data_IF_179728324189
#
_entry.id   IF_179728324189
#
_cell.length_a   1.000
_cell.length_b   1.000
_cell.length_c   1.000
_cell.angle_alpha   90.00
_cell.angle_beta   90.00
_cell.angle_gamma   90.00
#
_symmetry.space_group_name_H-M   'P 1'
#
loop_
_entity.id
_entity.type
_entity.pdbx_description
1 polymer ?
#
# COMPACT_ATOMS: atom_id res chain seq x y z
N UNK A 1 44.92 -3.32 15.50
CA UNK A 1 44.94 -2.18 14.95
C UNK A 1 44.45 -2.55 13.61
N UNK A 2 43.34 -3.20 13.31
CA UNK A 2 42.45 -2.59 12.10
C UNK A 2 41.27 -2.28 11.81
N UNK A 3 40.91 -1.85 12.59
CA UNK A 3 39.29 -0.61 12.88
C UNK A 3 38.88 0.60 12.43
N UNK A 4 40.35 1.01 11.96
CA UNK A 4 39.64 2.73 12.16
C UNK A 4 39.84 2.91 10.42
N UNK A 5 39.58 2.64 9.64
CA UNK A 5 39.80 3.14 8.40
C UNK A 5 38.61 3.36 7.00
N UNK A 6 37.40 2.43 7.84
CA UNK A 6 36.37 2.12 7.15
C UNK A 6 35.43 3.78 7.82
N UNK A 7 35.70 4.80 6.86
CA UNK A 7 35.19 5.47 6.21
C UNK A 7 34.08 6.94 6.95
N UNK A 8 34.18 7.46 7.42
CA UNK A 8 33.57 8.74 7.72
C UNK A 8 33.65 9.52 6.63
N UNK A 9 34.35 9.30 5.15
CA UNK A 9 33.56 9.45 3.94
C UNK A 9 32.68 9.10 3.65
N UNK A 10 32.13 8.07 4.05
CA UNK A 10 31.04 6.89 3.42
C UNK A 10 29.68 7.36 3.96
N UNK A 11 30.12 8.12 5.68
CA UNK A 11 29.00 8.20 6.50
C UNK A 11 28.62 9.78 5.94
N UNK A 12 29.77 10.47 5.81
CA UNK A 12 29.57 12.11 5.56
C UNK A 12 28.98 12.18 3.69
N UNK A 13 29.26 11.26 2.90
CA UNK A 13 28.93 11.18 1.60
C UNK A 13 27.20 10.58 2.14
N UNK A 14 27.19 9.90 2.74
CA UNK A 14 25.33 9.04 2.68
C UNK A 14 24.53 10.23 3.62
N UNK A 15 25.03 11.08 4.14
CA UNK A 15 24.62 11.92 5.58
C UNK A 15 24.29 12.92 4.32
N UNK A 16 25.34 13.93 3.65
CA UNK A 16 25.04 14.74 2.55
C UNK A 16 24.06 14.63 0.92
N UNK A 17 23.88 13.45 0.71
CA UNK A 17 22.87 12.93 -0.06
C UNK A 17 21.24 12.58 0.73
N UNK A 18 21.67 12.48 1.57
CA UNK A 18 20.41 12.36 2.51
C UNK A 18 19.73 13.73 2.70
N UNK A 19 20.48 14.73 3.18
CA UNK A 19 20.30 16.14 3.21
C UNK A 19 19.86 16.80 2.03
N UNK A 20 20.33 16.38 0.67
CA UNK A 20 20.29 16.83 -0.47
C UNK A 20 18.94 16.30 -1.24
N UNK A 21 18.35 15.11 -0.79
CA UNK A 21 17.25 14.66 -1.26
C UNK A 21 15.86 15.53 -0.47
N UNK A 22 16.03 15.49 0.88
CA UNK A 22 15.13 16.00 1.16
C UNK A 22 14.90 17.83 1.04
N UNK A 23 16.50 18.41 0.96
CA UNK A 23 15.76 19.62 0.50
C UNK A 23 15.69 19.94 -0.84
N UNK A 24 15.62 18.92 -2.04
CA UNK A 24 15.11 18.40 -3.38
C UNK A 24 13.89 18.61 -2.88
N UNK A 25 12.90 17.68 -2.06
CA UNK A 25 11.79 17.48 -1.77
C UNK A 25 10.96 18.76 -1.17
N UNK A 26 11.68 19.55 -0.29
CA UNK A 26 11.29 20.66 0.17
C UNK A 26 10.83 21.40 -0.84
N UNK A 27 12.53 21.92 -1.57
CA UNK A 27 12.32 22.88 -2.28
C UNK A 27 11.26 22.73 -3.83
N UNK A 28 10.44 21.35 -3.98
CA UNK A 28 9.79 21.32 -4.74
C UNK A 28 8.34 22.16 -4.68
N UNK A 29 8.07 22.87 -6.29
CA UNK A 29 6.79 23.11 -6.28
C UNK A 29 5.16 22.53 -5.99
N UNK A 30 4.13 22.84 -5.36
CA UNK A 30 3.15 22.76 -5.25
C UNK A 30 2.35 21.74 -6.54
N UNK A 31 2.76 22.23 -7.64
CA UNK A 31 2.62 22.12 -8.75
C UNK A 31 3.32 20.22 -9.13
N UNK A 32 4.41 20.49 -9.12
CA UNK A 32 5.39 19.40 -9.35
C UNK A 32 5.03 18.28 -8.37
N UNK A 33 4.63 18.58 -7.33
CA UNK A 33 4.63 17.48 -6.14
C UNK A 33 3.21 16.89 -6.65
N UNK A 34 2.44 17.61 -6.88
CA UNK A 34 0.65 17.14 -7.24
C UNK A 34 0.85 16.51 -8.73
N UNK A 35 1.28 16.96 -9.76
CA UNK A 35 1.29 16.12 -11.05
C UNK A 35 1.98 14.93 -10.73
N UNK A 36 3.48 14.83 -9.81
CA UNK A 36 3.90 13.45 -9.70
C UNK A 36 3.21 12.72 -9.26
N UNK A 37 1.94 12.61 -7.95
CA UNK A 37 0.98 12.08 -7.06
C UNK A 37 0.05 11.84 -8.13
N UNK A 38 -0.65 12.46 -8.81
CA UNK A 38 -1.91 11.98 -9.64
C UNK A 38 -1.12 11.09 -10.80
N UNK A 39 0.53 11.33 -11.29
CA UNK A 39 0.74 10.74 -12.58
C UNK A 39 0.97 8.95 -12.07
N UNK A 40 1.94 9.10 -10.59
CA UNK A 40 1.91 7.70 -9.97
C UNK A 40 0.89 7.19 -10.03
N UNK A 41 -0.76 8.00 -9.10
CA UNK A 41 -1.65 7.13 -8.82
C UNK A 41 -2.60 6.59 -10.60
N UNK A 42 -2.50 7.57 -11.25
CA UNK A 42 -3.00 7.03 -12.33
C UNK A 42 -2.54 5.77 -13.12
N UNK A 43 -0.89 5.79 -12.59
CA UNK A 43 -0.39 4.63 -13.56
C UNK A 43 -0.68 3.37 -12.73
N UNK A 44 -0.43 3.43 -11.56
CA UNK A 44 -0.69 2.28 -10.05
C UNK A 44 -2.11 1.81 -10.48
N UNK A 45 -3.09 2.93 -10.89
CA UNK A 45 -4.84 2.36 -11.32
C UNK A 45 -5.29 1.87 -12.40
N UNK A 46 -3.94 2.02 -13.86
CA UNK A 46 -4.36 1.92 -14.66
C UNK A 46 -3.21 0.44 -14.82
N UNK A 47 -2.44 -0.16 -14.51
CA UNK A 47 -2.12 -1.03 -14.56
C UNK A 47 -2.86 -1.95 -13.60
N UNK A 48 -3.62 -1.66 -12.18
CA UNK A 48 -4.43 -2.78 -11.66
C UNK A 48 -5.50 -2.68 -12.99
N UNK A 49 -6.50 -1.93 -13.23
CA UNK A 49 -7.17 -2.18 -14.48
C UNK A 49 -7.38 -2.77 -15.74
N UNK A 50 -5.66 -2.72 -15.95
CA UNK A 50 -5.31 -3.52 -16.82
C UNK A 50 -4.99 -5.27 -17.04
N UNK A 51 -4.84 -5.54 -15.42
CA UNK A 51 -4.46 -6.75 -15.09
C UNK A 51 -5.72 -7.29 -14.55
N UNK A 52 -6.64 -6.86 -14.66
CA UNK A 52 -8.30 -7.58 -14.49
C UNK A 52 -8.64 -7.89 -15.86
N UNK A 53 -8.23 -7.08 -16.93
CA UNK A 53 -9.20 -7.31 -18.34
C UNK A 53 -8.05 -8.19 -19.21
N UNK A 54 -7.31 -8.25 -18.78
CA UNK A 54 -5.61 -9.22 -19.66
C UNK A 54 -5.01 -10.30 -18.19
N UNK A 55 -6.17 -11.25 -18.02
CA UNK A 55 -5.55 -12.04 -17.13
C UNK A 55 -4.67 -12.82 -17.38
N UNK A 56 -3.81 -14.03 -16.82
CA UNK A 56 -3.07 -14.80 -17.26
C UNK A 56 -1.55 -14.12 -18.59
N UNK A 57 -1.74 -12.56 -18.42
CA UNK A 57 -0.33 -12.42 -19.55
C UNK A 57 0.98 -12.35 -19.48
N UNK A 58 1.33 -12.75 -17.89
CA UNK A 58 2.82 -13.25 -17.58
C UNK A 58 2.47 -14.87 -16.82
N UNK A 59 3.34 -15.68 -17.21
CA UNK A 59 3.47 -17.36 -16.37
C UNK A 59 4.74 -17.11 -15.82
N UNK A 60 4.83 -17.08 -14.52
CA UNK A 60 6.39 -17.38 -13.96
C UNK A 60 6.66 -18.53 -13.52
N UNK A 61 7.40 -19.25 -14.47
CA UNK A 61 7.61 -20.88 -14.09
C UNK A 61 8.52 -21.23 -12.72
N UNK A 62 7.78 -22.13 -11.99
CA UNK A 62 8.44 -22.30 -10.45
C UNK A 62 7.78 -21.62 -9.15
N UNK A 63 6.77 -20.36 -9.58
CA UNK A 63 6.13 -19.99 -8.69
C UNK A 63 5.05 -20.08 -8.45
N UNK A 64 4.17 -21.00 -7.17
CA UNK A 64 3.41 -21.43 -6.88
C UNK A 64 2.23 -20.12 -6.61
N UNK A 65 1.66 -19.47 -7.34
CA UNK A 65 0.70 -17.77 -7.25
C UNK A 65 -0.30 -18.14 -5.87
N UNK A 66 -1.08 -19.50 -6.31
CA UNK A 66 -1.95 -19.80 -5.47
C UNK A 66 -1.67 -19.91 -3.75
N UNK A 67 -0.35 -19.16 -3.38
CA UNK A 67 -0.33 -18.51 -2.13
C UNK A 67 -0.27 -17.53 -1.91
N UNK A 68 -0.27 -16.69 -3.24
CA UNK A 68 -0.35 -15.08 -3.29
C UNK A 68 -1.44 -14.37 -2.51
N UNK A 69 -2.95 -14.63 -2.73
CA UNK A 69 -3.82 -14.57 -2.22
C UNK A 69 -3.87 -14.22 -0.57
N UNK A 70 -3.29 -15.68 -0.05
CA UNK A 70 -3.27 -15.68 1.46
C UNK A 70 -1.91 -15.07 1.77
N UNK A 71 -0.97 -14.77 1.44
CA UNK A 71 -0.05 -13.86 1.72
C UNK A 71 -0.77 -12.41 1.52
N UNK A 72 -1.50 -11.81 0.61
CA UNK A 72 -2.19 -10.27 0.42
C UNK A 72 -2.67 -10.33 1.58
N UNK A 73 -3.61 -11.44 1.93
CA UNK A 73 -4.59 -11.20 3.31
C UNK A 73 -3.69 -10.59 4.86
N UNK A 74 -2.75 -11.57 4.68
CA UNK A 74 -1.71 -11.35 5.77
C UNK A 74 -1.07 -10.28 5.58
N UNK A 75 -0.41 -10.01 4.57
CA UNK A 75 -0.01 -8.40 4.56
C UNK A 75 -0.96 -7.41 5.03
N UNK A 76 -2.65 -7.40 4.30
CA UNK A 76 -3.28 -6.77 5.32
C UNK A 76 -4.07 -6.28 6.32
N UNK A 77 -3.59 -7.61 7.06
CA UNK A 77 -4.09 -7.60 9.02
C UNK A 77 -2.61 -6.57 9.18
N UNK A 78 -1.43 -7.58 8.65
CA UNK A 78 -0.27 -6.74 9.85
C UNK A 78 -0.38 -5.10 9.51
N UNK A 79 -0.83 -4.80 8.09
CA UNK A 79 -1.30 -3.23 7.80
C UNK A 79 -2.01 -2.64 8.68
N UNK A 80 -3.32 -3.25 9.02
CA UNK A 80 -4.18 -2.87 9.81
C UNK A 80 -3.83 -2.19 10.84
N UNK A 81 -2.82 -3.45 11.68
CA UNK A 81 -2.24 -3.64 12.82
C UNK A 81 -1.31 -2.13 12.90
N UNK A 82 -0.28 -2.08 12.00
CA UNK A 82 0.67 -0.86 11.98
C UNK A 82 -0.11 0.45 12.06
N UNK A 83 -1.52 0.52 10.74
CA UNK A 83 -2.21 1.51 11.00
C UNK A 83 -2.54 1.93 11.99
N UNK A 84 -3.18 1.12 13.02
CA UNK A 84 -4.02 1.20 14.45
C UNK A 84 -3.10 1.73 15.98
N UNK A 85 -1.87 1.25 15.94
CA UNK A 85 -0.46 1.44 16.65
C UNK A 85 -0.60 2.27 16.17
N UNK A 86 0.06 2.82 14.53
CA UNK A 86 0.64 4.32 14.28
C UNK A 86 -0.54 5.22 14.58
N UNK A 87 -1.69 5.20 14.61
CA UNK A 87 -2.95 5.71 15.23
C UNK A 87 -2.64 6.50 16.74
N UNK A 88 -2.49 5.21 17.87
CA UNK A 88 -2.55 5.22 19.50
C UNK A 88 -0.69 6.20 19.57
N UNK A 89 -0.16 5.69 18.97
CA UNK A 89 1.41 6.32 19.16
C UNK A 89 1.28 8.16 18.57
N UNK A 90 0.73 8.25 17.91
CA UNK A 90 0.66 10.07 17.67
C UNK A 90 -0.57 10.38 18.43
N UNK A 91 -1.42 9.64 18.82
CA UNK A 91 -2.35 9.88 20.10
C UNK A 91 -1.73 10.17 21.32
N UNK A 92 -0.51 9.41 21.55
CA UNK A 92 0.54 9.61 22.94
C UNK A 92 1.67 10.76 22.58
N UNK A 93 1.65 11.30 21.55
CA UNK A 93 2.21 12.26 21.27
C UNK A 93 3.56 11.51 20.72
N UNK A 94 4.07 10.22 20.74
CA UNK A 94 5.26 9.57 20.23
C UNK A 94 5.20 9.29 19.37
N UNK A 95 5.96 10.95 17.97
CA UNK A 95 6.05 10.70 16.47
C UNK A 95 7.07 9.55 16.06
N UNK A 96 7.97 9.27 16.74
CA UNK A 96 9.05 8.41 16.44
C UNK A 96 8.63 7.10 16.07
N UNK A 97 7.42 6.76 17.11
CA UNK A 97 7.03 5.31 16.72
C UNK A 97 5.48 5.39 15.77
N UNK A 98 5.01 6.57 15.84
CA UNK A 98 4.17 7.08 14.57
C UNK A 98 4.37 6.73 13.34
N UNK A 99 5.96 7.49 13.04
CA UNK A 99 6.29 7.65 11.89
C UNK A 99 7.15 6.29 11.95
N UNK A 100 7.40 5.25 12.36
CA UNK A 100 8.09 3.75 11.78
C UNK A 100 6.85 3.06 11.92
N UNK A 101 5.61 2.95 12.40
CA UNK A 101 4.46 2.34 11.89
C UNK A 101 4.14 2.41 10.62
N UNK A 102 3.84 3.81 10.28
CA UNK A 102 3.42 4.75 8.88
C UNK A 102 4.13 3.99 7.77
N UNK A 103 5.43 4.05 7.73
CA UNK A 103 6.25 3.70 7.04
C UNK A 103 6.46 2.17 6.54
N UNK A 104 6.11 1.31 8.15
CA UNK A 104 6.08 0.00 7.55
C UNK A 104 4.54 -0.29 6.93
N UNK A 105 3.59 0.26 7.63
CA UNK A 105 2.81 -0.22 6.54
C UNK A 105 2.68 0.26 5.13
N UNK A 106 3.32 1.60 4.67
CA UNK A 106 3.46 2.06 3.68
C UNK A 106 4.44 0.74 2.57
N UNK A 107 5.52 0.59 3.35
CA UNK A 107 6.22 -0.49 2.78
C UNK A 107 5.46 -1.88 2.55
N UNK A 108 4.47 -2.44 3.21
CA UNK A 108 3.94 -3.13 3.37
C UNK A 108 2.88 -3.36 2.31
N UNK A 109 2.19 -2.13 2.31
CA UNK A 109 1.43 -1.36 0.89
C UNK A 109 1.78 -1.95 -0.58
N UNK A 110 3.32 -1.47 -0.31
CA UNK A 110 3.74 -1.56 -1.50
C UNK A 110 4.20 -2.98 -2.04
N UNK A 111 4.86 -3.99 -1.07
CA UNK A 111 4.43 -5.28 -0.98
C UNK A 111 3.25 -5.77 -1.79
N UNK A 112 2.17 -5.42 -1.06
CA UNK A 112 0.75 -6.27 -1.19
C UNK A 112 0.36 -5.84 -3.13
N UNK A 113 0.87 -5.01 -2.93
CA UNK A 113 0.72 -4.16 -4.78
C UNK A 113 1.52 -5.46 -5.55
N UNK A 114 2.51 -5.25 -5.36
CA UNK A 114 3.62 -6.00 -6.12
C UNK A 114 3.25 -7.66 -6.06
N UNK A 115 2.20 -7.82 -5.08
CA UNK A 115 2.14 -9.61 -4.59
C UNK A 115 0.64 -9.35 -5.79
N UNK A 116 -0.34 -8.85 -5.28
CA UNK A 116 -1.53 -8.57 -6.33
C UNK A 116 -1.26 -8.35 -7.25
N UNK A 117 -0.63 -7.84 -8.12
CA UNK A 117 -0.17 -7.69 -9.69
C UNK A 117 0.00 -8.99 -10.06
N UNK A 118 1.46 -9.51 -9.41
CA UNK A 118 1.54 -11.08 -10.05
C UNK A 118 0.38 -11.80 -9.70
N UNK A 119 -0.55 -12.19 -9.03
CA UNK A 119 -1.38 -12.91 -8.47
C UNK A 119 -2.35 -12.83 -9.94
N UNK A 120 -2.53 -11.67 -10.08
CA UNK A 120 -3.68 -11.12 -11.54
C UNK A 120 -3.01 -11.42 -12.79
N UNK A 121 -2.03 -11.22 -13.07
CA UNK A 121 -1.44 -11.61 -13.99
C UNK A 121 -1.08 -12.83 -14.59
N UNK A 122 -1.31 -13.62 -13.37
CA UNK A 122 -0.85 -15.37 -13.59
C UNK A 122 -1.58 -16.23 -13.27
N UNK A 123 -2.59 -16.09 -12.72
CA UNK A 123 -3.92 -16.73 -11.90
C UNK A 123 -4.56 -16.72 -12.80
N UNK A 124 -5.66 -18.24 -12.86
CA UNK A 124 -6.81 -17.79 -13.28
C UNK A 124 -7.79 -17.20 -12.23
N UNK A 125 -9.13 -16.28 -12.69
CA UNK A 125 -10.01 -15.54 -12.09
C UNK A 125 -10.63 -16.95 -11.41
N UNK A 126 -11.30 -16.19 -10.25
CA UNK A 126 -12.19 -17.30 -9.25
C UNK A 126 -13.10 -16.46 -8.87
N UNK A 127 -14.63 -17.25 -9.81
CA UNK A 127 -15.55 -16.39 -9.43
C UNK A 127 -15.98 -16.69 -8.12
N UNK A 128 -17.20 -15.78 -7.41
CA UNK A 128 -17.32 -15.95 -6.13
C UNK A 128 -18.24 -17.10 -6.23
N UNK A 129 -18.99 -18.47 -5.56
CA UNK A 129 -19.89 -19.20 -5.68
C UNK A 129 -20.88 -18.71 -4.40
N UNK A 130 -20.92 -18.60 -3.59
CA UNK A 130 -21.98 -17.76 -2.95
C UNK A 130 -23.42 -17.16 -3.78
N UNK A 131 -24.59 -17.50 -2.89
CA UNK A 131 -25.84 -17.05 -3.39
C UNK A 131 -26.58 -16.30 -2.73
N UNK A 132 -27.34 -15.85 -3.14
CA UNK A 132 -28.47 -14.96 -2.23
C UNK A 132 -28.13 -13.59 -1.48
N UNK A 133 -28.11 -13.64 0.00
CA UNK A 133 -27.55 -12.30 0.35
C UNK A 133 -25.98 -12.68 0.73
N UNK A 134 -25.43 -13.84 1.48
CA UNK A 134 -24.11 -13.34 0.85
C UNK A 134 -23.64 -12.77 -0.30
N UNK A 135 -24.07 -13.22 -1.40
CA UNK A 135 -23.43 -12.61 -2.68
C UNK A 135 -23.34 -10.89 -2.80
N UNK A 136 -24.49 -10.51 -2.31
CA UNK A 136 -24.67 -9.30 -2.30
C UNK A 136 -24.18 -8.10 -1.41
N UNK A 137 -23.48 -9.10 -0.32
CA UNK A 137 -22.78 -8.40 0.75
C UNK A 137 -21.15 -8.55 0.38
N UNK A 138 -21.17 -9.99 -0.45
CA UNK A 138 -19.42 -10.13 -0.79
C UNK A 138 -19.33 -8.69 -1.95
N UNK A 139 -20.25 -8.78 -3.02
CA UNK A 139 -19.95 -7.68 -4.26
C UNK A 139 -19.90 -5.94 -3.64
N UNK A 140 -20.65 -5.83 -2.49
CA UNK A 140 -21.09 -4.67 -2.43
C UNK A 140 -19.93 -4.17 -1.26
N UNK A 141 -19.27 -5.35 -0.33
CA UNK A 141 -17.87 -4.37 0.30
C UNK A 141 -16.45 -5.21 -1.03
N UNK A 142 -16.30 -5.57 -2.06
CA UNK A 142 -15.05 -6.17 -3.10
C UNK A 142 -15.47 -4.58 -4.02
N UNK A 143 -16.62 -3.85 -4.24
CA UNK A 143 -17.01 -3.04 -5.06
C UNK A 143 -16.29 -1.72 -4.32
N UNK A 144 -16.77 -1.27 -3.29
CA UNK A 144 -16.57 -0.21 -2.27
C UNK A 144 -14.82 -0.51 -2.25
N UNK A 145 -14.40 -1.49 -1.47
CA UNK A 145 -13.03 -2.01 -1.33
C UNK A 145 -12.30 -1.58 -2.69
N UNK A 146 -12.29 -2.02 -3.77
CA UNK A 146 -11.73 -1.43 -5.15
C UNK A 146 -11.94 0.14 -5.27
N UNK A 147 -13.14 0.53 -5.09
CA UNK A 147 -13.35 2.35 -5.59
C UNK A 147 -12.19 2.71 -4.50
N UNK A 148 -12.19 2.77 -2.92
CA UNK A 148 -11.32 3.14 -1.89
C UNK A 148 -10.08 2.84 -2.12
N UNK A 149 -9.88 1.21 -2.73
CA UNK A 149 -8.16 0.94 -2.88
C UNK A 149 -7.57 1.64 -3.84
N UNK A 150 -8.40 2.63 -4.54
CA UNK A 150 -8.00 3.44 -5.69
C UNK A 150 -7.42 4.70 -5.48
N UNK A 151 -8.57 5.21 -4.53
CA UNK A 151 -8.20 6.68 -3.72
C UNK A 151 -7.51 6.77 -2.87
N UNK A 152 -7.07 5.78 -1.88
CA UNK A 152 -6.45 5.69 -1.07
C UNK A 152 -4.50 5.72 -1.74
N UNK A 153 -4.62 5.49 -2.69
CA UNK A 153 -3.46 5.81 -3.54
C UNK A 153 -2.72 7.14 -3.75
N UNK A 154 -3.62 8.23 -4.00
CA UNK A 154 -3.44 9.47 -3.97
C UNK A 154 -3.27 10.05 -2.63
N UNK A 155 -4.42 9.66 -1.56
CA UNK A 155 -4.28 10.18 -0.60
C UNK A 155 -2.88 9.79 0.72
N UNK A 156 -2.55 8.84 0.58
CA UNK A 156 -1.52 7.90 0.72
C UNK A 156 -0.10 8.62 0.34
N UNK A 157 0.36 9.02 -0.67
CA UNK A 157 1.48 9.74 -1.06
C UNK A 157 1.36 11.01 -1.00
N UNK A 158 0.15 11.87 -0.98
CA UNK A 158 -0.07 13.43 -0.98
C UNK A 158 0.03 13.64 0.79
N UNK A 159 0.11 12.31 2.04
CA UNK A 159 0.69 12.45 3.26
C UNK A 159 1.84 11.93 3.91
N UNK A 160 1.91 11.77 2.87
CA UNK A 160 3.60 10.81 3.00
C UNK A 160 4.27 12.16 2.22
N UNK A 161 4.48 12.87 1.64
CA UNK A 161 4.95 13.44 0.82
C UNK A 161 4.89 15.17 1.65
N UNK A 162 3.32 15.24 2.12
CA UNK A 162 3.56 16.61 3.08
C UNK A 162 4.36 16.03 4.25
N UNK A 163 4.49 14.92 4.96
CA UNK A 163 4.93 15.17 6.06
C UNK A 163 6.24 14.88 5.91
N UNK A 164 7.04 14.35 4.96
CA UNK A 164 8.45 14.59 4.28
C UNK A 164 9.16 15.78 4.48
N UNK A 165 8.04 16.89 3.84
CA UNK A 165 8.43 18.34 3.69
C UNK A 165 7.99 19.25 5.27
N UNK A 166 8.09 18.11 6.21
CA UNK A 166 7.41 19.04 7.41
C UNK A 166 5.96 19.70 7.25
N UNK A 167 5.51 19.81 6.39
CA UNK A 167 4.13 20.48 6.39
C UNK A 167 2.93 19.55 7.44
N UNK A 168 2.99 19.51 8.37
CA UNK A 168 2.76 18.54 9.41
C UNK A 168 0.77 19.57 9.79
N UNK A 169 0.58 21.08 9.69
CA UNK A 169 -0.43 21.21 9.72
C UNK A 169 -1.53 20.70 8.42
N UNK A 170 -0.78 20.66 7.30
CA UNK A 170 -1.10 19.96 5.80
C UNK A 170 -1.55 18.66 6.15
N UNK A 171 -0.38 18.06 6.40
CA UNK A 171 -0.80 16.29 6.99
C UNK A 171 -1.81 15.98 7.48
N UNK A 172 -1.99 16.77 8.58
CA UNK A 172 -2.74 16.65 9.72
C UNK A 172 -4.57 16.33 8.90
N UNK A 173 -4.03 17.22 8.06
CA UNK A 173 -5.46 18.16 6.96
C UNK A 173 -5.85 16.69 6.37
N UNK A 174 -4.80 16.19 5.82
CA UNK A 174 -5.26 14.96 4.52
C UNK A 174 -5.19 13.64 5.29
N UNK A 175 -4.86 13.12 6.29
CA UNK A 175 -4.03 12.20 7.17
C UNK A 175 -5.41 12.01 7.74
N UNK A 176 -6.83 12.99 8.11
CA UNK A 176 -7.61 12.58 9.19
C UNK A 176 -8.65 11.58 8.01
N UNK A 177 -8.60 11.82 6.50
CA UNK A 177 -9.35 11.14 5.51
C UNK A 177 -8.25 9.54 5.04
N UNK A 178 -7.07 9.74 5.00
CA UNK A 178 -6.40 8.98 4.53
C UNK A 178 -5.88 7.49 5.96
N UNK A 179 -5.96 7.71 6.78
CA UNK A 179 -5.61 6.71 7.78
C UNK A 179 -7.41 6.27 7.92
N UNK A 180 -8.60 6.42 7.97
CA UNK A 180 -9.98 5.50 8.11
C UNK A 180 -9.88 5.00 6.56
N UNK A 181 -9.78 5.82 5.55
CA UNK A 181 -9.89 5.19 4.39
C UNK A 181 -8.90 3.64 4.42
N UNK A 182 -7.52 4.26 4.49
CA UNK A 182 -6.57 2.84 4.84
C UNK A 182 -6.92 2.01 5.43
N UNK A 183 -7.45 1.94 6.49
CA UNK A 183 -7.99 1.06 7.58
C UNK A 183 -9.04 0.02 7.22
N UNK A 184 -10.13 0.83 6.22
CA UNK A 184 -11.23 0.15 5.67
C UNK A 184 -10.55 -0.30 4.91
N UNK A 185 -9.81 -0.24 3.80
CA UNK A 185 -9.46 -0.88 2.28
C UNK A 185 -8.45 -2.31 3.05
N UNK A 186 -8.02 -1.89 4.02
CA UNK A 186 -6.74 -3.25 4.71
C UNK A 186 -7.82 -4.43 4.75
N UNK A 187 -8.78 -3.49 6.14
CA UNK A 187 -9.81 -4.41 6.88
C UNK A 187 -10.58 -5.34 5.47
N UNK A 188 -11.06 -4.78 4.97
CA UNK A 188 -12.11 -5.43 3.78
C UNK A 188 -11.36 -6.07 2.56
N UNK A 189 -10.19 -6.04 2.52
CA UNK A 189 -9.13 -6.76 1.45
C UNK A 189 -8.98 -8.32 2.20
N UNK A 190 -8.63 -8.43 3.57
CA UNK A 190 -9.24 -9.60 4.74
C UNK A 190 -10.38 -10.14 4.24
N UNK A 191 -11.68 -9.38 4.45
CA UNK A 191 -12.81 -9.86 4.93
C UNK A 191 -13.14 -10.64 3.08
N UNK A 192 -12.87 -9.99 2.09
CA UNK A 192 -13.23 -10.51 0.51
C UNK A 192 -12.20 -11.86 0.28
N UNK A 193 -11.03 -11.76 0.84
CA UNK A 193 -10.25 -12.87 0.56
C UNK A 193 -10.82 -13.75 2.02
N UNK A 194 -11.47 -13.42 2.76
CA UNK A 194 -12.30 -14.82 3.82
C UNK A 194 -13.55 -15.47 2.99
N UNK A 195 -13.96 -14.38 2.28
CA UNK A 195 -15.06 -14.66 2.09
C UNK A 195 -14.56 -15.81 0.17
N UNK A 196 -13.73 -15.12 -0.20
CA UNK A 196 -13.31 -16.04 -1.83
C UNK A 196 -12.79 -17.38 -1.44
N UNK A 197 -12.14 -17.18 -0.43
CA UNK A 197 -10.95 -18.45 -0.65
C UNK A 197 -11.58 -19.80 -0.16
N UNK A 198 -12.97 -20.03 0.12
CA UNK A 198 -13.02 -21.08 0.04
C UNK A 198 -13.91 -21.82 -1.09
N UNK A 199 -13.62 -21.17 -2.46
CA UNK A 199 -13.73 -20.78 -3.80
C UNK A 199 -12.48 -20.93 -4.65
N UNK A 200 -11.57 -21.12 -3.89
CA UNK A 200 -10.22 -21.60 -5.12
C UNK A 200 -9.68 -22.64 -5.33
N UNK A 201 -10.76 -23.71 -4.92
CA UNK A 201 -10.49 -25.14 -5.20
C UNK A 201 -11.51 -25.59 -5.93
N UNK A 202 -12.27 -25.20 -6.10
CA UNK A 202 -13.38 -25.35 -7.14
C UNK A 202 -13.36 -24.70 -8.25
N UNK A 203 -12.55 -24.45 -9.49
CA UNK A 203 -12.00 -23.56 -10.60
C UNK A 203 -11.13 -24.71 -11.22
N UNK A 204 -10.73 -25.53 -10.60
CA UNK A 204 -9.54 -26.59 -11.10
C UNK A 204 -9.88 -27.96 -11.54
#
# INVERSE_FOLDING_TARGET
>A
CWYHSLDDSWMMKNSQSNLAGSDKLKSMSERTMSLLVYSVSIIVVLLVAFMLYVPQAVTIDGLNVMVLPKLNAFINSACTVLLSLGFYFIRKKNVAAHRMMMMSAFGLSLLFLLSYVTYHSSAPSTTFGGEGIIRLVYFTILISHIALAAIIVPLALFTLLRAWRSEFPLHKKIARWTLPIWLYVTITGVIVYLMISPYYTMGQ
#
